data_IF_489489476046
#
_entry.id   IF_489489476046
#
_cell.length_a   1.000
_cell.length_b   1.000
_cell.length_c   1.000
_cell.angle_alpha   90.00
_cell.angle_beta   90.00
_cell.angle_gamma   90.00
#
_symmetry.space_group_name_H-M   'P 1'
#
loop_
_entity.id
_entity.type
_entity.pdbx_description
1 polymer ?
#
# COMPACT_ATOMS: atom_id res chain seq x y z
N UNK A 1 49.08 -5.26 27.94
CA UNK A 1 48.43 -5.55 28.97
C UNK A 1 46.97 -6.31 28.60
N UNK A 2 46.35 -7.02 28.99
CA UNK A 2 44.70 -7.45 29.05
C UNK A 2 43.70 -6.82 30.36
N UNK A 3 42.99 -6.20 30.26
CA UNK A 3 41.85 -6.28 31.22
C UNK A 3 41.64 -7.14 32.61
N UNK A 4 42.12 -8.46 32.16
CA UNK A 4 41.74 -8.97 33.45
C UNK A 4 42.82 -9.47 34.03
N UNK A 5 44.38 -9.20 33.53
CA UNK A 5 45.71 -9.00 34.17
C UNK A 5 45.44 -7.58 35.00
N UNK A 6 44.89 -6.47 34.11
CA UNK A 6 44.83 -5.26 34.93
C UNK A 6 43.94 -5.57 36.35
N UNK A 7 43.06 -5.74 36.31
CA UNK A 7 42.17 -5.69 36.95
C UNK A 7 42.89 -6.67 38.49
N UNK A 8 43.78 -7.68 38.00
CA UNK A 8 44.13 -8.30 39.10
C UNK A 8 45.30 -7.81 39.56
N UNK A 9 46.49 -7.24 39.17
CA UNK A 9 47.55 -6.09 39.48
C UNK A 9 46.95 -5.09 40.63
N UNK A 10 46.24 -4.43 40.31
CA UNK A 10 44.93 -3.33 41.31
C UNK A 10 44.99 -3.82 42.22
N UNK A 11 43.97 -5.18 42.66
CA UNK A 11 43.70 -6.00 43.82
C UNK A 11 45.03 -6.13 44.61
N UNK A 12 46.11 -6.77 43.68
CA UNK A 12 47.76 -7.11 44.62
C UNK A 12 47.85 -5.55 45.20
N UNK A 13 48.03 -4.47 44.23
CA UNK A 13 48.32 -3.03 44.76
C UNK A 13 48.03 -2.72 45.73
N UNK A 14 46.43 -3.21 46.80
CA UNK A 14 45.66 -2.18 47.29
C UNK A 14 46.62 -2.42 48.89
N UNK A 15 46.37 -1.08 48.91
CA UNK A 15 47.25 -0.95 50.48
C UNK A 15 46.05 -0.84 51.07
N UNK A 16 46.14 -2.07 52.29
CA UNK A 16 45.08 -2.49 53.32
C UNK A 16 45.44 -1.92 54.62
N UNK A 17 44.82 -1.17 55.48
CA UNK A 17 45.45 -0.47 56.59
C UNK A 17 45.48 0.48 56.93
N UNK A 18 45.47 1.84 55.87
CA UNK A 18 44.87 3.23 56.79
C UNK A 18 44.14 3.71 57.32
N UNK A 19 44.37 3.61 58.25
CA UNK A 19 43.58 4.00 59.84
C UNK A 19 43.04 5.21 59.79
N UNK A 20 41.95 5.78 58.84
CA UNK A 20 41.89 7.40 58.61
C UNK A 20 40.26 7.32 59.88
N UNK A 21 40.57 8.12 60.76
CA UNK A 21 39.11 8.21 61.81
C UNK A 21 38.26 7.14 62.24
N UNK A 22 39.33 6.02 62.67
CA UNK A 22 38.94 4.96 63.56
C UNK A 22 38.83 3.78 62.33
N UNK A 23 38.54 4.15 60.76
CA UNK A 23 37.97 2.96 59.83
C UNK A 23 39.44 2.79 59.36
N UNK A 24 38.76 1.10 58.65
CA UNK A 24 39.95 0.77 57.84
C UNK A 24 39.76 1.35 56.47
N UNK A 25 40.55 1.87 55.64
CA UNK A 25 40.38 2.39 54.43
C UNK A 25 41.23 1.58 53.00
N UNK A 26 40.61 1.71 52.10
CA UNK A 26 41.78 0.73 51.39
C UNK A 26 41.72 1.48 50.25
N UNK A 27 43.47 1.83 49.75
CA UNK A 27 43.64 2.98 48.67
C UNK A 27 44.72 2.50 48.29
N UNK A 28 44.70 2.50 46.41
CA UNK A 28 45.46 2.60 45.81
C UNK A 28 46.03 3.41 45.81
N UNK A 29 47.75 3.59 45.42
CA UNK A 29 48.68 5.08 45.14
C UNK A 29 48.28 5.44 43.70
N UNK A 30 47.83 7.02 43.55
CA UNK A 30 46.93 7.17 42.24
C UNK A 30 48.50 7.38 41.21
N UNK A 31 50.13 6.92 41.39
CA UNK A 31 50.92 6.78 41.09
C UNK A 31 51.15 5.56 40.27
N UNK A 32 50.49 4.56 41.06
CA UNK A 32 50.31 3.36 40.72
C UNK A 32 49.42 2.74 39.62
N UNK A 33 48.30 3.65 40.07
CA UNK A 33 47.40 3.64 38.69
C UNK A 33 47.71 3.99 37.22
N UNK A 34 48.16 5.58 37.46
CA UNK A 34 48.62 5.54 36.21
C UNK A 34 49.75 5.04 35.42
N UNK A 35 50.75 4.11 36.38
CA UNK A 35 51.98 3.43 35.49
C UNK A 35 51.39 1.89 35.23
N UNK A 36 50.00 2.01 35.50
CA UNK A 36 49.98 0.79 35.11
C UNK A 36 48.77 0.95 33.67
N UNK A 37 48.50 1.83 33.82
CA UNK A 37 47.42 2.84 32.52
C UNK A 37 48.25 3.22 31.56
N UNK A 38 49.61 3.19 31.81
CA UNK A 38 50.28 3.87 30.37
C UNK A 38 51.07 2.21 30.22
N UNK A 39 50.84 1.27 30.74
CA UNK A 39 51.37 -0.36 30.38
C UNK A 39 50.16 -1.05 29.98
N UNK A 40 48.76 -0.43 29.68
CA UNK A 40 47.77 -0.69 28.68
C UNK A 40 48.35 -0.37 27.10
N UNK A 41 48.12 -1.70 26.49
CA UNK A 41 48.46 -1.32 25.49
C UNK A 41 47.01 -0.68 24.86
N UNK A 42 47.23 0.63 24.47
CA UNK A 42 46.50 0.96 23.25
C UNK A 42 45.58 0.45 22.51
N UNK A 43 44.10 0.02 22.21
CA UNK A 43 43.36 -0.22 21.13
C UNK A 43 44.10 -0.18 20.36
N UNK A 44 44.66 -0.88 19.68
CA UNK A 44 45.42 -0.62 17.97
C UNK A 44 44.66 -0.14 17.28
N UNK A 45 45.33 1.18 17.18
CA UNK A 45 44.26 2.27 16.34
C UNK A 45 43.44 1.92 14.91
N UNK A 46 42.30 0.91 15.28
CA UNK A 46 41.52 -0.17 14.25
C UNK A 46 41.38 0.42 13.17
N UNK A 47 41.42 -0.53 12.13
CA UNK A 47 40.80 -0.34 10.66
C UNK A 47 39.87 0.77 10.07
N UNK A 48 39.11 1.08 11.05
CA UNK A 48 37.72 2.27 11.25
C UNK A 48 38.52 3.54 10.55
N UNK A 49 39.75 3.90 10.66
CA UNK A 49 40.42 5.22 10.27
C UNK A 49 40.86 5.10 8.73
N UNK A 50 41.16 3.96 8.07
CA UNK A 50 41.24 3.46 7.05
C UNK A 50 40.18 3.13 6.38
N UNK A 51 39.21 2.65 6.27
CA UNK A 51 37.95 2.46 5.90
C UNK A 51 37.44 3.25 4.67
N UNK A 52 37.63 4.39 4.48
CA UNK A 52 37.15 4.89 3.77
C UNK A 52 37.99 4.97 2.64
N UNK A 53 39.65 4.40 2.76
CA UNK A 53 40.39 4.15 1.41
C UNK A 53 40.17 2.78 0.97
N UNK A 54 39.94 2.19 1.64
CA UNK A 54 39.97 0.32 1.54
C UNK A 54 38.55 0.25 0.44
N UNK A 55 37.40 0.93 0.69
CA UNK A 55 36.18 1.47 0.14
C UNK A 55 36.43 1.77 -1.25
N UNK A 56 37.09 2.46 -1.41
CA UNK A 56 37.44 3.76 -2.72
C UNK A 56 38.20 2.83 -3.22
N UNK A 57 39.28 2.07 -3.04
CA UNK A 57 40.02 0.78 -3.62
C UNK A 57 39.20 -0.59 -4.26
N UNK A 58 38.34 -0.73 -3.84
CA UNK A 58 37.57 -1.79 -3.95
C UNK A 58 36.53 -1.24 -4.76
N UNK A 59 35.93 0.06 -4.85
CA UNK A 59 35.22 0.22 -5.91
C UNK A 59 35.74 1.07 -7.13
N UNK A 60 36.85 1.03 -6.64
CA UNK A 60 37.86 2.07 -8.37
C UNK A 60 38.16 0.12 -8.90
N UNK A 61 38.92 -0.65 -8.25
CA UNK A 61 38.92 -1.85 -8.87
C UNK A 61 36.90 -2.84 -9.64
N UNK A 62 36.19 -2.45 -9.02
CA UNK A 62 34.89 -2.82 -9.90
C UNK A 62 34.64 -1.65 -10.77
N UNK A 63 34.85 -0.95 -10.38
CA UNK A 63 34.70 0.23 -12.00
C UNK A 63 35.88 -0.20 -13.12
N UNK A 64 36.62 -0.97 -12.98
CA UNK A 64 37.77 -1.18 -13.99
C UNK A 64 37.06 -2.74 -14.71
N UNK A 65 36.28 -3.38 -14.27
CA UNK A 65 35.65 -4.43 -14.57
C UNK A 65 34.42 -3.84 -16.06
N UNK A 66 34.43 -4.96 -16.65
CA UNK A 66 33.32 -4.82 -17.83
C UNK A 66 31.83 -5.26 -17.49
N UNK A 67 31.21 -4.09 -17.90
CA UNK A 67 29.41 -3.94 -17.38
C UNK A 67 28.99 -4.91 -16.74
N UNK A 68 28.78 -6.11 -17.96
CA UNK A 68 28.63 -7.36 -17.14
C UNK A 68 29.03 -8.19 -16.31
N UNK A 69 30.07 -8.02 -15.82
CA UNK A 69 31.32 -8.45 -15.05
C UNK A 69 31.07 -7.98 -12.94
N UNK A 70 30.53 -6.23 -13.41
CA UNK A 70 30.49 -5.36 -12.32
C UNK A 70 28.94 -5.58 -11.55
N UNK A 71 28.13 -6.89 -12.16
CA UNK A 71 27.07 -7.22 -11.67
C UNK A 71 27.24 -8.46 -11.03
N UNK A 72 28.10 -9.27 -12.20
CA UNK A 72 28.27 -10.52 -10.92
C UNK A 72 29.37 -10.58 -9.74
N UNK A 73 30.04 -9.72 -9.70
CA UNK A 73 30.98 -9.38 -9.10
C UNK A 73 30.15 -8.60 -7.25
N UNK A 74 29.34 -7.87 -7.80
CA UNK A 74 28.27 -7.30 -6.97
C UNK A 74 27.52 -7.87 -6.37
N UNK A 75 27.09 -9.49 -6.89
CA UNK A 75 26.35 -10.32 -5.91
C UNK A 75 27.65 -10.86 -5.25
N UNK A 76 28.63 -11.38 -5.71
CA UNK A 76 29.69 -12.47 -5.07
C UNK A 76 29.96 -11.76 -3.61
N UNK A 77 30.12 -10.09 -4.00
CA UNK A 77 30.91 -9.68 -2.81
C UNK A 77 29.61 -9.59 -1.97
N UNK A 78 27.85 -9.24 -2.22
CA UNK A 78 26.95 -9.64 -1.31
C UNK A 78 26.50 -10.81 -0.67
N UNK A 79 26.89 -11.77 -1.46
CA UNK A 79 26.82 -13.46 -0.91
C UNK A 79 27.96 -13.84 -0.09
N UNK A 80 28.85 -13.11 0.22
CA UNK A 80 30.22 -13.14 1.34
C UNK A 80 29.71 -12.97 2.57
N UNK A 81 29.36 -12.24 2.25
CA UNK A 81 28.29 -10.70 3.55
C UNK A 81 27.18 -11.90 4.09
N UNK A 82 26.57 -12.62 3.95
CA UNK A 82 25.43 -13.58 3.90
C UNK A 82 24.93 -14.20 5.00
N UNK A 83 25.89 -14.36 6.18
CA UNK A 83 25.81 -14.76 7.44
C UNK A 83 26.22 -13.68 8.64
N UNK A 84 26.71 -12.33 8.04
CA UNK A 84 27.20 -11.58 8.96
C UNK A 84 26.16 -10.05 8.59
N UNK A 85 25.31 -10.05 7.32
CA UNK A 85 24.58 -9.01 7.09
C UNK A 85 23.07 -9.87 6.86
N UNK A 86 22.91 -10.73 7.87
CA UNK A 86 21.94 -11.61 7.83
C UNK A 86 20.41 -10.71 7.38
N UNK A 87 20.00 -10.55 5.63
CA UNK A 87 18.32 -11.03 5.90
C UNK A 87 17.51 -10.27 5.70
N UNK A 88 17.49 -9.26 7.26
CA UNK A 88 16.32 -8.82 7.78
C UNK A 88 15.63 -7.80 6.94
N UNK A 89 16.45 -6.99 6.73
CA UNK A 89 16.42 -5.14 6.38
C UNK A 89 15.97 -4.81 5.11
N UNK A 90 16.34 -5.72 3.99
CA UNK A 90 16.62 -5.78 2.29
C UNK A 90 15.70 -6.84 1.94
N UNK A 91 15.88 -7.73 2.47
CA UNK A 91 14.62 -8.56 1.83
C UNK A 91 13.69 -7.96 2.48
N UNK A 92 13.44 -7.39 3.12
CA UNK A 92 11.24 -7.10 3.74
C UNK A 92 11.26 -5.65 3.33
N UNK A 93 12.33 -4.98 2.25
CA UNK A 93 11.88 -3.90 1.54
C UNK A 93 11.68 -4.53 0.04
N UNK A 94 12.55 -5.53 -0.40
CA UNK A 94 11.95 -5.86 -1.49
C UNK A 94 10.82 -6.81 -1.50
N UNK A 95 10.85 -7.43 -0.52
CA UNK A 95 9.73 -8.55 -0.31
C UNK A 95 8.83 -8.15 -0.22
N UNK A 96 8.26 -6.71 0.72
CA UNK A 96 7.22 -6.11 1.00
C UNK A 96 6.81 -5.40 -0.88
N UNK A 97 7.57 -5.17 -1.24
CA UNK A 97 7.64 -4.17 -2.70
C UNK A 97 6.89 -5.26 -3.74
N UNK A 98 7.52 -6.83 -3.68
CA UNK A 98 6.85 -7.72 -4.25
C UNK A 98 5.61 -8.57 -3.56
N UNK A 99 5.66 -8.85 -2.65
CA UNK A 99 4.35 -9.23 -1.99
C UNK A 99 3.31 -8.61 -2.13
N UNK A 100 3.26 -6.87 -1.94
CA UNK A 100 2.37 -6.48 -1.88
C UNK A 100 1.77 -6.14 -3.56
N UNK A 101 2.66 -6.46 -4.68
CA UNK A 101 2.34 -6.77 -5.92
C UNK A 101 1.83 -7.90 -6.17
N UNK A 102 2.22 -9.13 -5.26
CA UNK A 102 1.54 -10.67 -5.38
C UNK A 102 0.06 -11.12 -4.84
N UNK A 103 -0.33 -10.09 -3.62
CA UNK A 103 -1.56 -10.30 -3.17
C UNK A 103 -2.26 -9.15 -4.19
N UNK A 104 -3.00 -10.01 -4.82
CA UNK A 104 -4.33 -9.32 -5.35
C UNK A 104 -4.98 -8.42 -4.92
N UNK A 105 -4.37 -7.10 -4.66
CA UNK A 105 -5.19 -6.17 -4.01
C UNK A 105 -6.53 -5.46 -4.34
N UNK A 106 -7.22 -5.90 -3.17
CA UNK A 106 -8.80 -5.63 -2.91
C UNK A 106 -9.52 -4.66 -3.57
N UNK A 107 -10.07 -5.37 -4.82
CA UNK A 107 -10.98 -4.54 -6.30
C UNK A 107 -11.82 -3.60 -5.61
N UNK A 108 -11.93 -2.19 -6.21
CA UNK A 108 -12.38 -1.15 -5.85
C UNK A 108 -13.92 -1.28 -6.64
N UNK A 109 -15.13 -1.27 -5.67
CA UNK A 109 -16.64 -1.04 -6.38
C UNK A 109 -16.77 0.37 -7.21
N UNK A 110 -17.25 -0.31 -8.39
CA UNK A 110 -17.65 0.96 -9.42
C UNK A 110 -18.81 1.27 -10.22
N UNK A 111 -19.33 2.27 -10.72
CA UNK A 111 -20.29 1.93 -11.40
C UNK A 111 -20.33 1.52 -13.14
N UNK A 112 -21.17 0.89 -13.42
CA UNK A 112 -21.29 0.29 -14.44
C UNK A 112 -20.62 1.48 -15.88
N UNK A 113 -21.22 2.77 -15.65
CA UNK A 113 -21.05 3.49 -17.01
C UNK A 113 -19.29 3.79 -17.02
N UNK A 114 -18.30 4.10 -15.61
CA UNK A 114 -17.07 3.89 -15.20
C UNK A 114 -16.53 3.11 -15.55
N UNK A 115 -16.75 1.54 -15.59
CA UNK A 115 -16.39 0.42 -16.27
C UNK A 115 -16.78 0.37 -17.62
N UNK A 116 -17.50 0.72 -18.04
CA UNK A 116 -17.95 1.02 -19.43
C UNK A 116 -16.27 1.82 -20.38
N UNK A 117 -16.29 3.35 -19.53
CA UNK A 117 -15.14 4.10 -19.80
C UNK A 117 -13.75 3.57 -19.92
N UNK A 118 -13.04 2.63 -19.17
CA UNK A 118 -12.15 1.70 -18.69
C UNK A 118 -12.10 0.72 -19.49
N UNK A 119 -12.65 -0.15 -20.00
CA UNK A 119 -13.12 -0.67 -21.09
C UNK A 119 -12.99 -0.18 -22.55
N UNK A 120 -13.29 0.90 -22.89
CA UNK A 120 -13.26 1.90 -24.24
C UNK A 120 -11.39 2.28 -23.83
N UNK A 121 -11.47 2.46 -23.08
CA UNK A 121 -10.21 3.39 -23.12
C UNK A 121 -8.74 2.54 -22.98
N UNK A 122 -9.30 0.79 -22.65
CA UNK A 122 -8.32 -0.15 -23.05
C UNK A 122 -8.26 -1.07 -24.52
N UNK A 123 -9.40 -0.61 -24.67
CA UNK A 123 -9.32 -0.80 -26.16
C UNK A 123 -8.57 -0.02 -27.23
N UNK A 124 -9.14 1.20 -26.80
CA UNK A 124 -7.56 2.42 -27.57
C UNK A 124 -6.28 2.18 -27.49
N UNK A 125 -5.88 1.46 -26.24
CA UNK A 125 -4.73 1.19 -25.83
C UNK A 125 -4.36 2.69 -24.70
N UNK A 126 -4.99 3.46 -23.97
CA UNK A 126 -4.96 4.93 -23.58
C UNK A 126 -4.26 3.82 -22.25
N UNK A 127 -3.51 5.10 -21.68
CA UNK A 127 -2.81 4.72 -20.42
C UNK A 127 -3.21 5.37 -19.43
N UNK A 128 -3.32 5.46 -18.13
CA UNK A 128 -3.78 6.56 -17.18
C UNK A 128 -3.67 7.47 -17.07
N UNK A 129 -3.04 7.98 -18.25
CA UNK A 129 -2.64 9.74 -17.92
C UNK A 129 -3.45 9.73 -19.21
N UNK A 130 -3.81 9.38 -20.25
CA UNK A 130 -4.60 9.91 -21.37
C UNK A 130 -6.43 9.32 -20.96
N UNK A 131 -6.71 8.63 -20.02
CA UNK A 131 -7.93 8.58 -19.37
C UNK A 131 -8.46 9.87 -18.31
N UNK A 132 -7.41 10.42 -17.61
CA UNK A 132 -6.92 11.09 -16.99
C UNK A 132 -7.69 12.59 -17.56
N UNK A 133 -6.93 12.43 -18.78
CA UNK A 133 -6.93 14.26 -19.72
C UNK A 133 -7.69 14.38 -20.30
N UNK A 134 -8.51 12.91 -20.85
CA UNK A 134 -9.33 12.69 -21.75
C UNK A 134 -11.00 12.80 -21.44
N UNK A 135 -11.37 12.57 -19.74
CA UNK A 135 -12.01 12.62 -19.25
C UNK A 135 -13.11 13.46 -19.28
N UNK A 136 -13.05 15.04 -19.51
CA UNK A 136 -13.47 15.81 -19.96
C UNK A 136 -14.05 16.05 -20.88
N UNK A 137 -13.58 15.40 -22.09
CA UNK A 137 -14.19 15.25 -23.92
C UNK A 137 -15.22 14.28 -23.64
N UNK A 138 -15.57 13.15 -22.58
CA UNK A 138 -16.82 12.31 -22.51
C UNK A 138 -18.15 13.12 -22.44
N UNK A 139 -19.02 12.71 -22.92
CA UNK A 139 -20.52 13.30 -23.34
C UNK A 139 -21.08 12.97 -22.29
N UNK A 140 -20.81 11.82 -21.12
CA UNK A 140 -21.09 10.96 -20.31
C UNK A 140 -21.38 12.11 -19.36
N UNK A 141 -22.25 12.92 -19.20
CA UNK A 141 -22.54 13.72 -17.28
C UNK A 141 -21.99 13.23 -16.40
N UNK A 142 -22.72 11.64 -16.48
CA UNK A 142 -22.44 11.38 -15.30
C UNK A 142 -20.97 11.01 -14.58
N UNK A 143 -20.80 10.47 -15.61
CA UNK A 143 -19.19 9.72 -15.98
C UNK A 143 -18.62 11.23 -15.29
N UNK A 144 -18.33 12.36 -15.94
CA UNK A 144 -17.83 13.56 -15.10
C UNK A 144 -18.13 13.70 -13.85
N UNK A 145 -19.23 13.87 -13.24
CA UNK A 145 -19.87 14.25 -12.25
C UNK A 145 -19.42 13.27 -11.15
N UNK A 146 -19.73 12.06 -10.83
CA UNK A 146 -19.03 10.67 -10.59
C UNK A 146 -17.17 11.15 -10.28
N UNK A 147 -17.37 11.43 -11.43
CA UNK A 147 -15.09 11.60 -11.25
C UNK A 147 -14.84 12.61 -10.40
N UNK A 148 -15.42 13.76 -10.55
CA UNK A 148 -14.93 14.74 -10.03
C UNK A 148 -15.83 15.03 -8.12
N UNK A 149 -16.33 13.88 -7.61
CA UNK A 149 -17.35 13.88 -6.51
C UNK A 149 -16.53 12.99 -5.68
N UNK A 150 -16.14 13.73 -4.49
CA UNK A 150 -15.17 13.27 -3.49
C UNK A 150 -14.07 13.09 -3.75
N UNK A 151 -13.98 11.30 -3.53
CA UNK A 151 -12.55 10.83 -3.65
C UNK A 151 -12.43 10.00 -5.06
N UNK A 152 -13.25 10.06 -5.96
CA UNK A 152 -13.91 8.87 -6.94
C UNK A 152 -12.31 9.16 -7.99
N UNK A 153 -11.66 9.89 -8.35
CA UNK A 153 -10.62 10.01 -9.16
C UNK A 153 -9.52 9.14 -8.01
N UNK A 154 -9.25 8.82 -7.25
CA UNK A 154 -8.27 8.03 -6.48
C UNK A 154 -9.18 6.67 -6.76
N UNK A 155 -10.55 6.30 -6.85
CA UNK A 155 -11.19 4.99 -6.55
C UNK A 155 -11.08 4.90 -8.28
N UNK A 156 -11.24 5.80 -9.21
CA UNK A 156 -11.00 5.19 -10.50
C UNK A 156 -9.23 4.84 -10.62
N UNK A 157 -8.47 5.48 -10.08
CA UNK A 157 -7.22 4.91 -10.35
C UNK A 157 -6.82 3.90 -9.85
N UNK A 158 -7.58 3.41 -8.91
CA UNK A 158 -7.04 2.24 -8.65
C UNK A 158 -7.99 0.93 -9.21
N UNK A 159 -9.26 1.41 -9.31
CA UNK A 159 -10.17 0.85 -10.52
C UNK A 159 -8.84 0.12 -11.61
N UNK A 160 -8.32 1.03 -12.46
CA UNK A 160 -7.67 1.11 -13.41
C UNK A 160 -6.46 0.21 -13.13
N UNK A 161 -5.83 0.14 -11.84
CA UNK A 161 -4.10 -0.67 -11.79
C UNK A 161 -4.25 -1.83 -11.03
N UNK A 162 -5.49 -1.73 -10.06
CA UNK A 162 -5.66 -2.72 -9.15
C UNK A 162 -6.88 -4.03 -10.00
N UNK A 163 -7.56 -3.65 -10.23
CA UNK A 163 -8.67 -4.09 -11.10
C UNK A 163 -10.33 -3.49 -10.44
N UNK A 164 -11.34 -4.10 -10.84
CA UNK A 164 -12.60 -3.50 -10.30
C UNK A 164 -14.17 -4.93 -10.38
N UNK A 165 -14.99 -4.58 -9.12
CA UNK A 165 -16.19 -5.04 -8.86
C UNK A 165 -17.44 -3.83 -9.56
N UNK A 166 -17.89 -4.35 -10.63
CA UNK A 166 -19.20 -3.64 -10.71
C UNK A 166 -19.96 -3.43 -9.93
N UNK A 167 -20.56 -2.42 -9.13
CA UNK A 167 -21.44 -1.86 -7.81
C UNK A 167 -23.04 -1.66 -9.05
N UNK A 168 -23.62 -3.39 -8.42
CA UNK A 168 -24.68 -3.37 -9.12
C UNK A 168 -25.75 -2.53 -8.40
N UNK A 169 -26.24 -1.86 -9.87
CA UNK A 169 -27.69 -0.54 -9.25
C UNK A 169 -28.64 -1.15 -9.09
N UNK A 170 -29.06 -0.61 -7.78
CA UNK A 170 -30.33 -1.73 -7.30
C UNK A 170 -31.10 -1.05 -8.52
N UNK A 171 -32.00 -2.05 -9.45
CA UNK A 171 -33.18 -2.11 -9.89
C UNK A 171 -34.55 -2.56 -9.07
N UNK A 172 -35.50 -1.47 -9.20
CA UNK A 172 -36.95 -1.81 -8.54
C UNK A 172 -37.70 -2.08 -9.86
N UNK A 173 -38.39 -3.12 -8.98
CA UNK A 173 -40.13 -3.48 -9.38
C UNK A 173 -40.88 -2.49 -9.02
N UNK A 174 -42.06 -1.41 -9.85
CA UNK A 174 -43.32 -0.92 -9.62
C UNK A 174 -44.10 -1.64 -9.80
N UNK A 175 -45.27 -1.86 -8.70
CA UNK A 175 -46.15 -2.89 -8.91
C UNK A 175 -47.56 -1.43 -8.29
N UNK A 176 -48.54 -1.94 -9.01
CA UNK A 176 -49.55 -0.73 -8.44
C UNK A 176 -50.69 -1.84 -7.84
N UNK A 177 -50.86 -1.70 -6.42
CA UNK A 177 -51.50 -2.44 -5.96
C UNK A 177 -53.52 -1.83 -5.90
N UNK A 178 -53.88 -3.16 -5.70
CA UNK A 178 -55.31 -3.05 -6.46
C UNK A 178 -55.78 -3.12 -8.17
N UNK A 179 -54.85 -3.42 -8.84
CA UNK A 179 -55.46 -4.07 -10.08
C UNK A 179 -54.64 -4.88 -10.53
N UNK A 180 -55.95 -6.01 -11.18
CA UNK A 180 -55.41 -7.03 -12.14
C UNK A 180 -54.19 -7.92 -11.74
N UNK A 181 -53.27 -8.89 -11.67
CA UNK A 181 -52.52 -9.14 -11.16
C UNK A 181 -51.47 -9.37 -11.88
N UNK A 182 -51.96 -9.73 -13.46
CA UNK A 182 -51.16 -9.87 -14.43
C UNK A 182 -50.89 -8.63 -14.84
N UNK A 183 -51.42 -7.48 -14.59
CA UNK A 183 -51.12 -5.71 -15.65
C UNK A 183 -50.82 -4.75 -14.48
N UNK A 184 -49.88 -4.78 -13.10
CA UNK A 184 -49.88 -3.78 -12.33
C UNK A 184 -48.24 -3.52 -12.30
N UNK A 185 -47.53 -3.64 -13.53
CA UNK A 185 -45.97 -3.60 -13.00
C UNK A 185 -45.56 -2.44 -14.01
N UNK A 186 -45.26 -1.32 -13.25
CA UNK A 186 -44.56 -0.20 -14.43
C UNK A 186 -43.55 -0.50 -15.29
N UNK A 187 -43.69 -0.48 -16.98
CA UNK A 187 -43.07 -0.32 -17.53
C UNK A 187 -42.25 0.88 -18.34
N UNK A 188 -41.35 0.14 -19.07
CA UNK A 188 -40.66 1.24 -20.18
C UNK A 188 -40.35 0.93 -21.28
N UNK A 189 -40.71 1.44 -22.30
CA UNK A 189 -40.97 1.16 -23.69
C UNK A 189 -39.16 1.90 -23.88
N UNK A 190 -38.31 1.19 -24.09
CA UNK A 190 -36.73 1.87 -24.88
C UNK A 190 -36.46 2.64 -26.06
N UNK A 191 -37.84 1.93 -26.84
CA UNK A 191 -37.59 3.25 -28.38
C UNK A 191 -38.71 4.24 -28.24
N UNK A 192 -39.60 4.26 -27.50
CA UNK A 192 -40.28 5.28 -27.36
C UNK A 192 -39.97 6.54 -26.55
N UNK A 193 -39.22 5.94 -25.33
CA UNK A 193 -39.52 6.28 -23.88
C UNK A 193 -40.77 6.56 -23.17
N UNK A 194 -41.95 5.92 -23.67
CA UNK A 194 -43.03 5.78 -23.29
C UNK A 194 -43.38 4.75 -21.92
N UNK A 195 -44.46 5.08 -20.85
CA UNK A 195 -43.93 4.27 -19.61
C UNK A 195 -45.93 3.87 -20.03
N UNK A 196 -45.80 2.64 -19.24
CA UNK A 196 -46.81 2.24 -19.05
C UNK A 196 -47.09 0.89 -18.35
N UNK A 197 -48.71 0.84 -17.49
CA UNK A 197 -48.54 -0.47 -16.64
C UNK A 197 -48.73 -2.01 -17.22
N UNK A 198 -48.45 -2.69 -17.53
CA UNK A 198 -48.46 -4.13 -17.91
C UNK A 198 -47.89 -5.26 -16.79
N UNK A 199 -47.94 -6.71 -17.94
CA UNK A 199 -47.73 -7.55 -17.34
C UNK A 199 -46.37 -7.95 -16.78
N UNK A 200 -45.76 -8.55 -15.75
CA UNK A 200 -44.24 -8.83 -15.47
C UNK A 200 -44.13 -9.55 -16.34
N UNK A 201 -42.91 -9.95 -16.98
CA UNK A 201 -41.99 -10.25 -18.65
C UNK A 201 -40.62 -10.23 -17.88
N UNK A 202 -40.13 -11.03 -18.44
CA UNK A 202 -38.44 -11.73 -18.25
C UNK A 202 -37.19 -10.39 -18.72
N UNK A 203 -38.12 -9.56 -19.23
CA UNK A 203 -37.45 -8.46 -19.95
C UNK A 203 -36.69 -7.12 -19.03
N UNK A 204 -36.13 -6.44 -19.78
CA UNK A 204 -35.67 -5.28 -19.09
C UNK A 204 -36.65 -4.33 -18.84
N UNK A 205 -37.91 -4.47 -19.26
CA UNK A 205 -38.40 -3.29 -19.76
C UNK A 205 -39.86 -2.79 -18.15
N UNK A 206 -39.67 -3.97 -17.06
CA UNK A 206 -40.17 -3.87 -15.98
C UNK A 206 -39.03 -3.07 -14.62
N UNK A 207 -38.06 -3.31 -14.92
CA UNK A 207 -36.97 -3.10 -13.84
C UNK A 207 -36.17 -2.10 -14.14
N UNK A 208 -36.68 -1.11 -13.15
CA UNK A 208 -36.16 0.49 -13.52
C UNK A 208 -34.89 0.82 -11.99
N UNK A 209 -34.13 1.79 -12.52
CA UNK A 209 -33.03 2.14 -11.51
C UNK A 209 -33.77 2.88 -11.10
N UNK A 210 -33.46 3.45 -9.57
CA UNK A 210 -34.41 4.28 -8.97
C UNK A 210 -34.32 6.34 -9.74
N UNK A 211 -33.26 6.37 -10.41
CA UNK A 211 -32.93 7.57 -11.00
C UNK A 211 -33.54 7.27 -12.37
N UNK A 212 -33.59 6.94 -13.04
CA UNK A 212 -35.22 6.05 -14.15
C UNK A 212 -36.30 6.56 -13.47
N UNK A 213 -36.98 6.06 -12.42
CA UNK A 213 -38.14 6.87 -12.40
C UNK A 213 -38.07 8.12 -11.45
N UNK A 214 -36.96 8.55 -10.80
CA UNK A 214 -37.10 10.15 -10.75
C UNK A 214 -37.01 10.96 -11.75
N UNK A 215 -36.21 10.70 -12.76
CA UNK A 215 -36.33 11.63 -13.99
C UNK A 215 -37.12 11.59 -14.80
N UNK A 216 -38.10 10.54 -14.76
CA UNK A 216 -39.33 10.21 -14.92
C UNK A 216 -41.02 10.79 -14.53
N UNK A 217 -40.27 11.51 -12.81
CA UNK A 217 -41.37 11.75 -12.25
C UNK A 217 -42.11 11.08 -11.70
N UNK A 218 -41.77 9.39 -11.75
CA UNK A 218 -42.17 8.58 -10.73
C UNK A 218 -41.55 8.65 -9.35
N UNK A 219 -40.63 9.17 -8.65
CA UNK A 219 -39.95 9.29 -7.76
C UNK A 219 -41.27 9.23 -6.50
N UNK A 220 -42.35 9.81 -6.94
CA UNK A 220 -43.66 9.74 -5.45
C UNK A 220 -43.49 7.88 -5.07
N UNK A 221 -43.27 7.06 -6.28
CA UNK A 221 -43.56 5.17 -5.83
C UNK A 221 -43.11 4.72 -4.51
N UNK A 222 -42.34 5.50 -3.76
CA UNK A 222 -41.70 5.48 -2.92
C UNK A 222 -42.11 5.27 -1.70
N UNK A 223 -42.85 6.71 -1.99
CA UNK A 223 -43.67 7.09 -0.37
C UNK A 223 -45.50 7.11 -0.43
N UNK A 224 -46.05 6.01 -1.91
CA UNK A 224 -47.25 5.79 -2.00
C UNK A 224 -47.83 4.40 -1.42
N UNK A 225 -48.58 4.18 -0.34
CA UNK A 225 -49.13 3.28 0.10
C UNK A 225 -49.37 2.12 -0.85
N UNK A 226 -50.12 3.07 -1.63
CA UNK A 226 -50.91 1.92 -2.96
C UNK A 226 -49.97 1.75 -4.62
N UNK A 227 -48.67 1.74 -3.82
CA UNK A 227 -47.75 0.88 -4.66
C UNK A 227 -46.95 -0.14 -3.67
N UNK A 228 -46.77 -1.09 -4.32
CA UNK A 228 -45.50 -1.91 -3.72
C UNK A 228 -44.15 -1.77 -4.50
N UNK A 229 -42.91 -1.46 -4.52
CA UNK A 229 -41.66 -1.50 -4.80
C UNK A 229 -40.68 -2.84 -4.27
N UNK A 230 -40.78 -3.70 -5.44
CA UNK A 230 -39.64 -4.87 -4.95
C UNK A 230 -38.53 -4.51 -5.61
N UNK A 231 -36.99 -4.17 -4.73
CA UNK A 231 -35.48 -4.36 -4.85
C UNK A 231 -35.15 -5.62 -5.74
N UNK A 232 -34.81 -5.37 -6.78
CA UNK A 232 -34.39 -6.39 -7.91
C UNK A 232 -33.08 -6.38 -8.56
N UNK A 233 -32.32 -7.83 -8.22
CA UNK A 233 -31.18 -7.99 -9.24
C UNK A 233 -31.06 -7.38 -10.96
#
# INVERSE_FOLDING_TARGET
>A
MNKQELKQLLKDSEVKGLKIFGNEVYGIPSSTVLGLVDQLDEPEKGYAEQSPQYLKNILARIRELPLHDREVWLKAIMSEFEQDFSHAKWREGYEQGRIESMTEREKVKIPEFVADYIKDAKCWDWDIQDVMKYVDDEECAELLKWFYEEKNMETFARAWLDGYEIEQEKRYLVKMLGLYEKECYLKRGVRAGSWWFGCKTDDTSDKHTRKELEQANFGWVFDCPGIEVEEVE
#
